data_IF_497632856204
#
_entry.id   IF_497632856204
#
_cell.length_a   1.000
_cell.length_b   1.000
_cell.length_c   1.000
_cell.angle_alpha   90.00
_cell.angle_beta   90.00
_cell.angle_gamma   90.00
#
_symmetry.space_group_name_H-M   'P 1'
#
loop_
_entity.id
_entity.type
_entity.pdbx_description
1 polymer ?
#
# COMPACT_ATOMS: atom_id res chain seq x y z
N UNK A 1 -6.19 -19.89 3.71
CA UNK A 1 -5.48 -19.46 2.75
C UNK A 1 -6.24 -19.35 1.42
N UNK A 2 -6.22 -18.68 0.84
CA UNK A 2 -6.99 -18.78 -0.62
C UNK A 2 -6.37 -19.60 -1.61
N UNK A 3 -7.64 -20.38 -2.00
CA UNK A 3 -7.57 -21.66 -3.40
C UNK A 3 -8.19 -20.77 -4.43
N UNK A 4 -7.89 -20.45 -5.14
CA UNK A 4 -8.15 -20.10 -6.64
C UNK A 4 -9.02 -21.28 -6.85
N UNK A 5 -9.20 -22.00 -6.83
CA UNK A 5 -10.25 -23.59 -7.23
C UNK A 5 -11.38 -23.82 -6.60
N UNK A 6 -10.79 -23.22 -5.38
CA UNK A 6 -12.11 -23.07 -4.40
C UNK A 6 -13.20 -21.89 -4.20
N UNK A 7 -12.73 -21.09 -3.78
CA UNK A 7 -12.38 -19.56 -3.02
C UNK A 7 -13.13 -18.65 -4.21
N UNK A 8 -14.25 -17.92 -3.92
CA UNK A 8 -14.79 -16.73 -5.31
C UNK A 8 -14.05 -15.29 -5.12
N UNK A 9 -13.45 -15.08 -3.84
CA UNK A 9 -12.33 -14.03 -3.65
C UNK A 9 -11.62 -14.36 -2.76
N UNK A 10 -10.86 -13.59 -2.48
CA UNK A 10 -9.38 -13.61 -1.90
C UNK A 10 -9.59 -12.92 -0.71
N UNK A 11 -10.95 -12.62 0.02
CA UNK A 11 -11.32 -12.33 1.16
C UNK A 11 -10.41 -10.90 1.28
N UNK A 12 -10.60 -10.36 2.35
CA UNK A 12 -9.80 -8.90 3.07
C UNK A 12 -9.36 -9.84 4.61
N UNK A 13 -8.62 -9.19 5.26
CA UNK A 13 -8.05 -9.03 6.38
C UNK A 13 -7.98 -10.16 7.33
N UNK A 14 -7.29 -11.59 6.61
CA UNK A 14 -7.32 -12.57 7.00
C UNK A 14 -6.24 -12.61 7.58
N UNK A 15 -5.81 -13.18 8.92
CA UNK A 15 -4.77 -12.91 9.43
C UNK A 15 -3.39 -14.17 8.99
N UNK A 16 -2.60 -13.65 9.24
CA UNK A 16 -1.18 -14.03 8.99
C UNK A 16 -0.79 -15.27 9.06
N UNK A 17 -0.34 -16.12 8.39
CA UNK A 17 0.40 -17.57 8.74
C UNK A 17 1.27 -17.39 9.39
N UNK A 18 1.17 -18.50 10.84
CA UNK A 18 2.45 -18.43 11.59
C UNK A 18 3.85 -18.59 10.86
N UNK A 19 4.13 -17.69 11.15
CA UNK A 19 5.38 -17.33 10.31
C UNK A 19 6.59 -16.46 11.02
N UNK A 20 7.90 -16.37 10.54
CA UNK A 20 8.76 -15.82 11.93
C UNK A 20 8.76 -14.51 10.94
N UNK A 21 8.30 -14.03 10.21
CA UNK A 21 7.73 -12.34 9.72
C UNK A 21 7.07 -11.81 10.19
N UNK A 22 5.53 -12.78 10.32
CA UNK A 22 4.67 -12.40 10.90
C UNK A 22 5.11 -12.17 12.80
N UNK A 23 5.49 -13.09 13.20
CA UNK A 23 5.84 -13.04 14.67
C UNK A 23 6.69 -11.77 14.57
N UNK A 24 7.77 -11.00 14.16
CA UNK A 24 8.47 -10.41 14.16
C UNK A 24 8.08 -8.72 14.01
N UNK A 25 6.88 -8.52 12.85
CA UNK A 25 6.98 -7.29 12.25
C UNK A 25 5.61 -6.52 12.71
N UNK A 26 5.88 -5.69 13.50
CA UNK A 26 4.49 -4.20 13.99
C UNK A 26 3.72 -4.63 12.83
N UNK A 27 2.46 -4.45 12.81
CA UNK A 27 1.60 -4.55 12.00
C UNK A 27 0.99 -3.15 12.46
N UNK A 28 1.59 -2.30 10.94
CA UNK A 28 0.80 -0.97 10.67
C UNK A 28 -0.43 -0.23 10.88
N UNK A 29 -0.99 0.46 11.37
CA UNK A 29 -2.09 1.05 11.70
C UNK A 29 -2.77 0.61 10.12
N UNK A 30 -3.94 0.58 9.92
CA UNK A 30 -5.06 0.03 8.23
C UNK A 30 -4.84 1.96 8.06
N UNK A 31 -4.78 2.03 6.41
CA UNK A 31 -4.74 3.16 5.78
C UNK A 31 -6.50 3.16 4.88
N UNK A 32 -7.24 3.54 5.69
CA UNK A 32 -8.49 3.21 5.46
C UNK A 32 -8.81 3.42 3.70
N UNK A 33 -10.04 2.41 3.33
CA UNK A 33 -10.27 2.61 2.23
C UNK A 33 -10.34 4.07 1.12
N UNK A 34 -10.45 3.83 -0.17
CA UNK A 34 -10.33 5.02 -0.39
C UNK A 34 -11.91 5.65 -0.67
N UNK A 35 -12.88 6.03 -0.50
CA UNK A 35 -13.97 6.40 -0.19
C UNK A 35 -15.00 7.58 -0.90
N UNK A 36 -13.80 8.35 -1.76
CA UNK A 36 -14.63 9.19 -2.41
C UNK A 36 -13.15 9.30 -4.06
N UNK A 37 -14.20 9.81 -5.28
CA UNK A 37 -13.51 10.09 -6.09
C UNK A 37 -11.78 10.98 -6.16
N UNK A 38 -10.50 10.57 -6.45
CA UNK A 38 -9.86 11.30 -6.22
C UNK A 38 -9.19 11.44 -7.88
N UNK A 39 -8.32 12.75 -8.12
CA UNK A 39 -7.63 12.90 -9.34
C UNK A 39 -6.18 13.19 -9.06
N UNK A 40 -5.06 12.45 -9.83
CA UNK A 40 -3.92 12.93 -9.13
C UNK A 40 -3.14 12.73 -10.93
N UNK A 41 -1.95 13.41 -11.12
CA UNK A 41 -1.42 13.40 -12.39
C UNK A 41 -0.95 11.40 -12.23
N UNK A 42 -0.50 11.15 -11.68
CA UNK A 42 0.47 9.70 -11.25
C UNK A 42 -0.32 9.31 -10.09
N UNK A 43 -0.83 7.78 -10.39
CA UNK A 43 -1.50 7.14 -9.22
C UNK A 43 -0.14 5.46 -9.24
N UNK A 44 -0.04 5.54 -7.68
CA UNK A 44 1.10 3.91 -7.65
C UNK A 44 0.32 3.11 -7.08
N UNK A 45 0.31 2.09 -7.81
CA UNK A 45 -0.41 0.95 -6.99
C UNK A 45 0.36 0.15 -6.41
N UNK A 46 0.47 -0.37 -5.21
CA UNK A 46 0.92 -1.11 -4.36
C UNK A 46 1.94 -0.27 -3.38
N UNK A 47 2.41 -0.28 -2.18
CA UNK A 47 2.91 0.34 -1.10
C UNK A 47 4.08 -0.18 -1.34
N UNK A 48 4.20 -1.68 -1.87
CA UNK A 48 5.98 -2.51 -1.41
C UNK A 48 6.85 -1.54 -1.58
N UNK A 49 8.00 -2.05 -1.49
CA UNK A 49 9.47 -1.55 -1.77
C UNK A 49 9.68 -0.54 -3.45
N UNK A 50 9.45 -1.51 -4.26
CA UNK A 50 9.05 -0.94 -5.46
C UNK A 50 8.43 -0.04 -6.11
N UNK A 51 6.90 0.31 -5.72
CA UNK A 51 6.30 1.15 -4.92
C UNK A 51 6.28 2.46 -4.94
N UNK A 52 7.31 2.24 -3.52
CA UNK A 52 7.63 3.46 -2.77
C UNK A 52 8.83 3.58 -3.36
N UNK A 53 9.73 2.97 -3.99
CA UNK A 53 11.12 3.10 -4.46
C UNK A 53 10.88 4.73 -5.56
N UNK A 54 9.83 4.32 -6.29
CA UNK A 54 9.23 4.63 -7.67
C UNK A 54 8.46 5.68 -7.12
N UNK A 55 7.63 6.25 -6.15
CA UNK A 55 6.93 7.24 -5.74
C UNK A 55 8.31 8.37 -5.12
N UNK A 56 9.39 7.99 -4.27
CA UNK A 56 10.23 8.39 -4.27
C UNK A 56 11.10 9.16 -5.11
N UNK A 57 11.66 8.03 -6.56
CA UNK A 57 12.20 9.03 -7.43
C UNK A 57 11.26 9.76 -8.15
N UNK A 58 9.69 9.86 -8.35
CA UNK A 58 8.67 10.44 -9.27
C UNK A 58 8.75 11.98 -8.15
N UNK A 59 8.96 11.72 -6.45
CA UNK A 59 9.09 13.38 -6.12
C UNK A 59 10.49 13.74 -6.09
N UNK A 60 11.73 13.16 -6.01
CA UNK A 60 12.69 13.35 -5.90
C UNK A 60 13.85 13.91 -7.17
N UNK A 61 13.14 13.72 -8.37
CA UNK A 61 13.67 13.88 -9.30
C UNK A 61 13.57 14.61 -10.64
N UNK A 62 11.56 14.92 -10.35
CA UNK A 62 10.65 15.30 -10.92
C UNK A 62 9.72 16.96 -10.18
N UNK A 63 9.70 16.35 -9.04
CA UNK A 63 9.26 17.01 -8.32
C UNK A 63 7.88 17.26 -8.46
N UNK A 64 7.30 15.94 -8.76
CA UNK A 64 5.58 16.02 -8.72
C UNK A 64 4.99 15.42 -7.17
N UNK A 65 4.06 15.95 -7.02
CA UNK A 65 3.07 15.04 -5.84
C UNK A 65 2.53 14.10 -6.46
N UNK A 66 3.09 13.00 -5.51
CA UNK A 66 2.45 11.19 -5.77
C UNK A 66 1.56 11.53 -4.71
N UNK A 67 0.45 10.74 -5.56
CA UNK A 67 -0.28 10.06 -4.38
C UNK A 67 -0.34 8.90 -4.71
N UNK A 68 -0.55 8.34 -3.45
CA UNK A 68 -0.46 6.69 -2.97
C UNK A 68 -2.09 6.30 -2.40
N UNK A 69 -2.33 5.00 -2.67
CA UNK A 69 -3.76 4.75 -1.97
C UNK A 69 -3.38 4.69 -0.18
N UNK A 70 -2.64 4.73 0.12
CA UNK A 70 -2.21 4.78 1.65
C UNK A 70 -1.94 6.30 1.71
N UNK A 71 -2.14 7.48 1.34
CA UNK A 71 -1.60 8.97 1.19
C UNK A 71 -2.61 9.64 3.55
N UNK A 72 -3.05 8.37 3.90
CA UNK A 72 -3.59 9.19 4.86
C UNK A 72 -2.33 9.11 5.85
N UNK A 73 -0.58 8.83 5.63
CA UNK A 73 0.21 8.42 6.37
C UNK A 73 0.94 9.39 6.48
N UNK A 74 0.60 11.37 5.99
CA UNK A 74 1.39 12.45 6.36
C UNK A 74 2.89 12.48 6.17
N UNK A 75 3.52 11.60 5.23
CA UNK A 75 4.80 11.21 4.99
C UNK A 75 5.49 12.79 4.54
N UNK A 76 5.57 13.89 4.94
CA UNK A 76 5.96 15.07 4.26
C UNK A 76 7.49 14.40 4.23
N UNK A 77 7.87 14.42 2.48
CA UNK A 77 9.34 14.33 2.04
C UNK A 77 10.02 14.75 2.33
N UNK A 78 11.53 15.54 2.60
CA UNK A 78 12.63 16.14 2.82
C UNK A 78 12.64 16.81 1.91
#
# INVERSE_FOLDING_TARGET
MYDPLVDKDIGQGAAYPSSYWAAQTQTGASTGAIVADQSADIVVIGAGYTGLSCAYQLASRFNREIRSASDRLGLQWP
#
